data_IF_936952106636
#
_entry.id   IF_936952106636
#
_cell.length_a   1.000
_cell.length_b   1.000
_cell.length_c   1.000
_cell.angle_alpha   90.00
_cell.angle_beta   90.00
_cell.angle_gamma   90.00
#
_symmetry.space_group_name_H-M   'P 1'
#
loop_
_entity.id
_entity.type
_entity.pdbx_description
1 polymer ?
#
# COMPACT_ATOMS: atom_id res chain seq x y z
N UNK A 1 -0.73 11.32 -13.42
CA UNK A 1 -0.63 11.06 -12.39
C UNK A 1 -1.19 11.73 -11.15
N UNK A 2 -2.05 11.93 -10.39
CA UNK A 2 -2.76 12.99 -9.35
C UNK A 2 -2.14 13.52 -8.81
N UNK A 3 -1.85 14.89 -8.15
CA UNK A 3 -1.04 15.73 -7.56
C UNK A 3 -1.78 14.88 -5.88
N UNK A 4 -0.67 14.58 -5.63
CA UNK A 4 -1.02 14.87 -3.77
C UNK A 4 -1.67 15.85 -3.10
N UNK A 5 -2.59 15.56 -2.34
CA UNK A 5 -3.23 16.50 -1.77
C UNK A 5 -2.69 16.36 -0.59
N UNK A 6 -1.66 16.97 0.35
CA UNK A 6 -0.57 17.31 1.13
C UNK A 6 -2.05 17.30 2.39
N UNK A 7 -3.29 17.84 2.37
CA UNK A 7 -3.84 17.62 3.55
C UNK A 7 -4.48 15.90 4.01
N UNK A 8 -4.78 15.61 2.30
CA UNK A 8 -5.74 13.72 2.56
C UNK A 8 -4.27 13.16 3.02
N UNK A 9 -2.92 13.68 2.78
CA UNK A 9 -1.91 12.18 2.67
C UNK A 9 -1.54 12.90 4.49
N UNK A 10 -1.71 13.77 5.43
CA UNK A 10 -1.65 14.51 6.56
C UNK A 10 -2.44 13.67 7.44
N UNK A 11 -3.37 13.57 6.93
CA UNK A 11 -4.83 12.73 7.52
C UNK A 11 -4.65 11.18 7.22
N UNK A 12 -3.97 11.02 6.60
CA UNK A 12 -3.95 9.38 6.65
C UNK A 12 -2.75 9.17 7.42
N UNK A 13 -1.81 9.87 7.99
CA UNK A 13 -0.40 9.58 8.71
C UNK A 13 -1.30 10.31 10.41
N UNK A 14 -1.85 10.86 10.36
CA UNK A 14 -2.77 11.16 11.38
C UNK A 14 -4.01 9.89 12.14
N UNK A 15 -4.90 9.39 11.18
CA UNK A 15 -5.66 8.51 11.04
C UNK A 15 -4.70 7.02 11.74
N UNK A 16 -3.66 6.71 11.38
CA UNK A 16 -2.87 5.32 11.55
C UNK A 16 -2.12 5.74 13.31
N UNK A 17 -2.14 6.79 13.41
CA UNK A 17 -0.83 7.39 14.16
C UNK A 17 -2.33 7.21 15.57
N UNK A 18 -3.27 7.44 15.19
CA UNK A 18 -4.79 7.72 16.05
C UNK A 18 -5.09 6.16 16.36
N UNK A 19 -5.10 5.08 15.39
CA UNK A 19 -4.90 3.80 15.74
C UNK A 19 -3.73 3.10 16.38
N UNK A 20 -3.06 3.71 17.32
CA UNK A 20 -1.39 3.58 17.69
C UNK A 20 -0.54 2.99 16.93
N UNK A 21 -0.46 2.82 15.44
CA UNK A 21 0.61 2.64 14.51
C UNK A 21 1.83 3.62 14.63
N UNK A 22 3.04 3.19 13.82
CA UNK A 22 3.95 3.62 14.15
C UNK A 22 4.20 4.59 12.51
N UNK A 23 4.05 5.53 11.94
CA UNK A 23 3.65 5.79 10.81
C UNK A 23 5.66 6.46 10.42
N UNK A 24 5.91 6.46 9.91
CA UNK A 24 7.28 7.38 8.83
C UNK A 24 6.86 7.78 7.57
N UNK A 25 7.06 8.78 7.37
CA UNK A 25 6.55 9.52 6.03
C UNK A 25 8.26 9.76 5.57
N UNK A 26 8.66 9.58 4.48
CA UNK A 26 9.73 9.69 4.06
C UNK A 26 9.82 9.90 2.49
N UNK A 27 10.49 10.67 1.55
CA UNK A 27 10.79 10.89 0.20
C UNK A 27 11.21 9.52 -0.34
N UNK A 28 11.30 8.90 -0.07
CA UNK A 28 12.16 7.34 -1.00
C UNK A 28 10.68 7.04 -1.72
N UNK A 29 11.04 7.08 -2.83
CA UNK A 29 9.91 6.89 -4.31
C UNK A 29 10.23 4.81 -4.48
N UNK A 30 11.19 4.41 -4.17
CA UNK A 30 11.90 3.20 -4.22
C UNK A 30 12.11 2.31 -3.04
N UNK A 31 11.13 1.04 -3.41
CA UNK A 31 11.39 0.49 -1.77
C UNK A 31 12.90 -0.22 -1.48
N UNK A 32 13.64 -0.04 -2.06
CA UNK A 32 14.98 -0.49 -1.89
C UNK A 32 15.60 0.48 -1.24
N UNK A 33 15.60 1.61 -1.45
CA UNK A 33 16.25 2.90 -0.88
C UNK A 33 15.85 3.02 0.81
N UNK A 34 14.42 2.52 1.28
CA UNK A 34 13.46 2.44 2.28
C UNK A 34 14.55 0.90 3.15
N UNK A 35 14.42 -0.02 2.79
CA UNK A 35 15.08 -1.34 2.54
C UNK A 35 16.79 -1.02 3.30
N UNK A 36 17.54 -0.56 2.66
CA UNK A 36 18.67 0.31 2.60
C UNK A 36 19.27 1.33 3.65
N UNK A 37 18.34 1.94 3.81
CA UNK A 37 17.81 3.00 5.11
C UNK A 37 17.65 2.11 6.72
N UNK A 38 16.97 1.08 6.56
CA UNK A 38 16.57 0.88 8.01
C UNK A 38 17.48 -0.09 8.07
N UNK A 39 18.17 -1.06 7.47
CA UNK A 39 19.61 -1.63 7.05
C UNK A 39 20.54 -1.10 7.77
N UNK A 40 20.40 0.23 8.08
CA UNK A 40 21.78 0.81 8.82
C UNK A 40 21.16 0.88 9.90
N UNK A 41 20.27 0.89 10.64
CA UNK A 41 19.94 0.87 11.67
C UNK A 41 19.31 -0.56 12.69
N UNK A 42 19.02 -1.62 12.17
CA UNK A 42 19.01 -3.42 12.69
C UNK A 42 19.42 -3.76 11.48
N UNK A 43 20.24 -5.32 12.16
CA UNK A 43 20.34 -6.60 11.83
C UNK A 43 19.07 -7.58 11.30
N UNK A 44 18.02 -7.14 11.90
CA UNK A 44 17.22 -8.12 11.74
C UNK A 44 16.50 -8.33 11.24
N UNK A 45 16.04 -9.72 10.73
CA UNK A 45 14.77 -9.87 9.43
C UNK A 45 14.00 -8.61 9.21
N UNK A 46 13.49 -8.01 7.92
CA UNK A 46 12.98 -7.30 7.42
C UNK A 46 11.93 -7.91 6.96
N UNK A 47 10.40 -7.02 7.03
CA UNK A 47 9.23 -7.96 5.75
C UNK A 47 8.51 -6.66 5.55
N UNK A 48 8.67 -6.66 4.22
CA UNK A 48 7.12 -5.90 3.27
C UNK A 48 5.96 -6.90 3.14
N UNK A 49 4.75 -6.34 3.81
CA UNK A 49 3.44 -6.43 3.42
C UNK A 49 3.20 -5.34 2.27
N UNK A 50 2.57 -5.81 0.96
CA UNK A 50 2.05 -5.05 0.32
C UNK A 50 1.07 -5.78 -0.67
N UNK A 51 0.71 -5.31 -1.66
CA UNK A 51 -0.46 -5.64 -2.86
C UNK A 51 0.25 -5.73 -3.81
N UNK A 52 0.06 -7.17 -4.88
CA UNK A 52 0.25 -7.38 -6.19
C UNK A 52 0.91 -6.14 -7.00
N UNK A 53 -0.25 -5.26 -6.88
CA UNK A 53 0.15 -3.65 -8.09
C UNK A 53 1.30 -3.39 -7.20
N UNK A 54 1.97 -3.29 -6.56
CA UNK A 54 2.78 -2.41 -5.52
C UNK A 54 3.68 -3.15 -6.04
N UNK A 55 4.08 -4.62 -5.66
CA UNK A 55 5.13 -6.01 -6.28
C UNK A 55 5.31 -5.81 -7.80
N UNK A 56 4.35 -5.43 -8.59
CA UNK A 56 4.37 -5.40 -10.25
C UNK A 56 5.07 -4.37 -10.23
N UNK A 57 5.07 -3.13 -9.36
CA UNK A 57 5.78 -1.92 -10.36
C UNK A 57 6.76 -1.84 -9.47
N UNK A 58 7.63 -2.55 -8.61
CA UNK A 58 8.79 -2.86 -8.20
C UNK A 58 9.81 -3.89 -9.22
N UNK A 59 9.08 -4.10 -10.54
CA UNK A 59 9.79 -5.33 -11.42
C UNK A 59 9.81 -4.30 -12.86
N UNK A 60 8.98 -3.09 -12.49
CA UNK A 60 8.78 -1.83 -13.87
C UNK A 60 10.41 -0.78 -13.93
N UNK A 61 11.26 -1.26 -14.76
CA UNK A 61 12.50 -0.88 -15.16
C UNK A 61 12.75 0.48 -14.86
N UNK A 62 11.28 1.76 -15.37
CA UNK A 62 11.45 3.02 -15.80
C UNK A 62 12.12 3.30 -14.29
N UNK A 63 11.64 2.87 -12.90
CA UNK A 63 12.07 3.52 -11.73
C UNK A 63 13.13 3.33 -11.59
N UNK A 64 14.20 2.58 -12.43
CA UNK A 64 15.77 2.39 -12.15
C UNK A 64 16.33 2.68 -13.46
N UNK A 65 15.89 3.66 -13.98
CA UNK A 65 16.68 3.83 -15.69
C UNK A 65 18.05 5.18 -14.91
N UNK A 66 17.83 5.80 -13.15
CA UNK A 66 18.70 6.52 -13.11
C UNK A 66 19.91 5.37 -12.54
N UNK A 67 20.25 4.67 -12.16
CA UNK A 67 20.96 3.96 -11.57
C UNK A 67 21.68 3.14 -12.99
N UNK A 68 23.52 2.99 -12.56
CA UNK A 68 23.75 2.38 -13.52
C UNK A 68 24.16 0.65 -13.37
N UNK A 69 23.87 0.60 -13.34
CA UNK A 69 23.36 -1.27 -12.78
C UNK A 69 22.01 -1.56 -12.92
N UNK A 70 21.16 -0.39 -13.09
CA UNK A 70 19.51 -0.46 -13.53
C UNK A 70 18.68 -1.57 -12.91
N UNK A 71 17.53 -2.26 -13.34
CA UNK A 71 17.13 -2.89 -11.88
C UNK A 71 17.62 -4.25 -11.70
N UNK A 72 18.58 -4.31 -11.62
CA UNK A 72 19.20 -5.61 -11.57
C UNK A 72 20.22 -4.77 -10.12
N UNK A 73 21.18 -3.96 -10.25
CA UNK A 73 21.81 -2.60 -9.11
C UNK A 73 20.15 -3.03 -8.09
N UNK A 74 19.19 -2.29 -8.39
CA UNK A 74 17.72 -2.21 -7.23
C UNK A 74 17.80 -3.51 -6.63
N UNK A 75 17.71 -4.24 -7.16
CA UNK A 75 17.38 -5.78 -6.35
C UNK A 75 18.23 -6.11 -6.06
N UNK A 76 19.56 -6.08 -6.42
CA UNK A 76 20.51 -6.80 -5.57
C UNK A 76 20.47 -5.70 -4.09
N UNK A 77 20.58 -4.13 -4.40
CA UNK A 77 20.07 -3.57 -3.11
C UNK A 77 18.83 -4.39 -2.32
N UNK A 78 17.57 -4.22 -3.07
CA UNK A 78 16.74 -4.31 -2.44
C UNK A 78 16.56 -5.78 -1.24
N UNK A 79 17.37 -7.59 -1.97
CA UNK A 79 16.95 -8.79 -1.51
C UNK A 79 18.96 -8.95 -0.87
N UNK A 80 19.84 -7.92 -1.06
CA UNK A 80 21.02 -7.97 -0.50
C UNK A 80 20.95 -8.43 1.07
N UNK A 81 19.70 -7.90 1.90
CA UNK A 81 19.60 -8.26 3.24
C UNK A 81 18.37 -9.76 3.42
N UNK A 82 18.20 -10.29 4.41
CA UNK A 82 17.28 -10.83 4.81
C UNK A 82 15.92 -10.03 5.05
N UNK A 83 15.15 -10.05 4.12
CA UNK A 83 13.99 -9.53 3.19
C UNK A 83 13.25 -10.40 3.29
N UNK A 84 12.07 -10.29 3.46
CA UNK A 84 10.66 -11.26 2.84
C UNK A 84 9.15 -9.97 2.55
N UNK A 85 9.29 -10.78 1.40
CA UNK A 85 7.83 -10.07 0.97
C UNK A 85 6.62 -10.81 1.32
N UNK A 86 5.46 -10.22 2.03
CA UNK A 86 4.25 -10.67 2.38
C UNK A 86 3.22 -10.11 1.13
N UNK A 87 2.77 -10.48 0.18
CA UNK A 87 2.54 -10.36 -0.81
C UNK A 87 0.61 -10.84 -0.21
N UNK A 88 -0.39 -9.35 -0.04
CA UNK A 88 -1.70 -9.73 -0.34
C UNK A 88 -2.29 -9.66 -2.02
N UNK A 89 -3.54 -10.66 -1.76
CA UNK A 89 -4.20 -10.68 -3.21
C UNK A 89 -4.81 -9.48 -3.37
N UNK A 90 -4.62 -9.41 -4.94
CA UNK A 90 -5.84 -8.72 -5.30
C UNK A 90 -7.08 -9.64 -5.31
N UNK A 91 -8.61 -8.78 -5.67
CA UNK A 91 -9.19 -9.89 -6.48
C UNK A 91 -9.69 -8.44 -7.71
N UNK A 92 -10.12 -9.20 -9.06
CA UNK A 92 -10.28 -8.66 -10.16
C UNK A 92 -12.21 -8.79 -9.75
N UNK A 93 -13.12 -7.36 -9.94
CA UNK A 93 -13.73 -6.82 -10.13
C UNK A 93 -14.86 -7.51 -10.73
N UNK A 94 -14.13 -7.60 -12.27
CA UNK A 94 -15.17 -8.66 -13.76
C UNK A 94 -15.44 -9.80 -13.30
N UNK A 95 -13.68 -10.27 -12.74
CA UNK A 95 -14.04 -12.08 -13.44
C UNK A 95 -13.81 -12.22 -11.85
N UNK A 96 -13.84 -11.79 -10.56
CA UNK A 96 -13.79 -12.74 -9.20
C UNK A 96 -12.86 -13.25 -9.47
N UNK A 97 -11.74 -13.17 -10.16
CA UNK A 97 -10.40 -13.71 -9.88
C UNK A 97 -9.59 -13.48 -9.26
N UNK A 98 -8.83 -14.35 -8.09
CA UNK A 98 -7.52 -13.77 -7.15
C UNK A 98 -6.06 -13.89 -7.69
N UNK A 99 -5.33 -12.57 -7.85
CA UNK A 99 -4.00 -12.79 -8.04
C UNK A 99 -3.36 -12.60 -7.11
N UNK A 100 -2.18 -13.59 -7.04
CA UNK A 100 -1.52 -13.83 -5.99
C UNK A 100 0.23 -14.27 -6.55
N UNK A 101 1.16 -14.53 -5.71
CA UNK A 101 2.72 -14.85 -6.35
C UNK A 101 2.39 -15.63 -7.51
N UNK A 102 1.32 -16.58 -8.00
CA UNK A 102 1.30 -17.65 -8.75
C UNK A 102 0.86 -17.27 -9.66
N UNK A 103 -0.06 -16.53 -10.19
CA UNK A 103 -0.48 -16.23 -11.41
C UNK A 103 -0.33 -14.87 -11.88
N UNK A 104 0.36 -14.16 -10.78
CA UNK A 104 0.95 -12.51 -11.41
C UNK A 104 1.54 -12.00 -12.35
N UNK A 105 1.08 -11.45 -13.28
CA UNK A 105 1.85 -11.39 -14.71
C UNK A 105 3.13 -10.02 -14.45
N UNK A 106 4.12 -10.06 -14.52
CA UNK A 106 4.93 -9.41 -14.72
C UNK A 106 5.68 -9.30 -15.92
N UNK A 107 5.85 -7.81 -16.75
CA UNK A 107 6.74 -8.07 -18.08
C UNK A 107 7.48 -8.70 -18.68
N UNK A 108 7.51 -9.83 -19.77
CA UNK A 108 8.57 -10.94 -20.05
C UNK A 108 9.89 -11.07 -19.50
N UNK A 109 10.51 -9.21 -19.74
CA UNK A 109 11.72 -9.64 -19.25
C UNK A 109 12.10 -9.76 -17.84
N UNK A 110 11.03 -9.47 -17.03
CA UNK A 110 11.72 -9.84 -15.38
C UNK A 110 11.28 -11.41 -15.22
N UNK A 111 9.95 -11.41 -15.92
CA UNK A 111 9.67 -12.94 -15.96
C UNK A 111 10.80 -14.24 -15.08
N UNK A 112 12.02 -14.24 -15.29
CA UNK A 112 12.73 -15.10 -14.92
C UNK A 112 13.55 -14.26 -13.46
N UNK A 113 13.63 -13.28 -13.38
CA UNK A 113 13.88 -12.64 -12.18
C UNK A 113 12.95 -12.54 -10.97
N UNK A 114 11.50 -12.97 -11.29
CA UNK A 114 10.65 -12.75 -10.37
C UNK A 114 10.23 -14.55 -10.23
N UNK A 115 10.53 -15.36 -10.93
CA UNK A 115 10.54 -16.56 -10.39
C UNK A 115 12.08 -17.21 -9.57
N UNK A 116 12.67 -16.69 -9.98
CA UNK A 116 14.06 -16.61 -9.15
C UNK A 116 13.84 -16.05 -7.31
N UNK A 117 13.13 -14.95 -7.68
CA UNK A 117 13.01 -14.44 -5.92
C UNK A 117 11.82 -15.07 -4.88
N UNK A 118 11.03 -15.60 -6.12
CA UNK A 118 9.44 -17.06 -5.71
C UNK A 118 10.46 -17.99 -4.92
N UNK A 119 11.08 -18.78 -5.95
CA UNK A 119 11.62 -20.07 -6.03
C UNK A 119 12.60 -20.10 -4.52
N UNK A 120 13.09 -18.81 -3.92
CA UNK A 120 13.99 -18.47 -3.30
C UNK A 120 13.31 -17.77 -1.54
N UNK A 121 12.31 -17.99 -2.01
CA UNK A 121 11.00 -17.79 -0.43
C UNK A 121 11.44 -16.31 -0.11
N UNK A 122 11.62 -15.28 -1.03
CA UNK A 122 11.43 -14.10 -0.90
C UNK A 122 10.16 -13.29 -0.94
N UNK A 123 9.04 -14.02 -1.62
CA UNK A 123 8.13 -13.60 -2.01
C UNK A 123 6.95 -14.71 -1.14
N UNK A 124 6.15 -14.24 -0.22
CA UNK A 124 5.14 -15.29 0.55
C UNK A 124 4.59 -14.97 0.47
N UNK A 125 2.75 -15.71 -0.16
CA UNK A 125 1.37 -14.59 0.10
C UNK A 125 1.16 -15.17 1.05
N UNK A 126 -0.30 -14.24 1.65
CA UNK A 126 -1.05 -13.72 2.47
C UNK A 126 -2.63 -14.93 2.47
N UNK A 127 -2.58 -16.26 2.69
CA UNK A 127 -3.65 -16.72 2.58
C UNK A 127 -4.54 -16.75 2.94
N UNK A 128 -4.62 -16.47 4.53
CA UNK A 128 -5.32 -16.17 5.70
C UNK A 128 -5.67 -14.49 5.46
N UNK A 129 -6.44 -13.95 3.97
CA UNK A 129 -6.99 -12.86 3.89
C UNK A 129 -8.16 -12.78 3.98
N UNK A 130 -8.94 -11.61 4.26
CA UNK A 130 -10.78 -11.40 4.19
C UNK A 130 -11.14 -11.33 2.53
N UNK A 131 -11.87 -11.81 2.18
CA UNK A 131 -12.58 -11.65 1.00
C UNK A 131 -13.40 -10.54 0.89
N UNK A 132 -13.93 -10.27 1.67
CA UNK A 132 -15.15 -9.00 2.10
C UNK A 132 -14.31 -7.85 1.54
N UNK A 133 -13.15 -7.43 2.41
CA UNK A 133 -12.53 -6.01 2.06
C UNK A 133 -11.81 -5.69 0.48
N UNK A 134 -11.46 -6.97 -0.09
CA UNK A 134 -10.27 -6.80 -1.51
C UNK A 134 -11.18 -5.87 -2.01
N UNK A 135 -12.64 -5.48 -2.31
CA UNK A 135 -13.42 -4.37 -3.16
C UNK A 135 -13.65 -3.05 -2.74
N UNK A 136 -13.10 -2.94 -1.15
CA UNK A 136 -13.04 -1.47 -0.59
C UNK A 136 -11.67 -0.67 -1.53
N UNK A 137 -12.01 0.79 -1.88
CA UNK A 137 -10.95 1.02 -2.50
C UNK A 137 -10.72 2.65 -1.81
N UNK A 138 -9.83 2.85 -1.32
CA UNK A 138 -9.74 4.52 -0.80
C UNK A 138 -10.37 5.48 -1.26
N UNK A 139 -10.53 5.68 -2.65
CA UNK A 139 -10.90 6.23 -3.87
C UNK A 139 -12.35 6.60 -3.55
N UNK A 140 -12.79 5.66 -3.23
CA UNK A 140 -15.06 5.01 -3.23
C UNK A 140 -14.92 5.81 -2.06
N UNK A 141 -14.25 5.83 -0.96
CA UNK A 141 -14.22 5.73 0.95
C UNK A 141 -14.39 7.59 0.57
N UNK A 142 -13.51 8.01 -0.10
CA UNK A 142 -12.83 9.30 0.24
C UNK A 142 -14.32 10.23 -0.84
N UNK A 143 -14.39 9.69 -2.11
CA UNK A 143 -15.31 10.22 -2.97
C UNK A 143 -17.01 10.29 -1.86
N UNK A 144 -17.45 9.21 -0.86
CA UNK A 144 -18.73 9.43 -0.44
C UNK A 144 -18.33 10.35 0.92
N UNK A 145 -17.33 10.35 1.79
CA UNK A 145 -16.78 11.25 2.86
C UNK A 145 -17.23 12.79 2.21
N UNK A 146 -16.77 13.03 0.69
CA UNK A 146 -16.72 14.64 0.51
C UNK A 146 -17.98 14.78 -0.29
N UNK A 147 -18.84 13.61 -0.72
CA UNK A 147 -20.62 13.86 -0.69
C UNK A 147 -21.54 13.89 0.06
N UNK A 148 -20.63 13.40 0.99
CA UNK A 148 -21.99 13.50 2.83
C UNK A 148 -22.68 12.30 2.48
N UNK A 149 -22.19 10.68 1.99
CA UNK A 149 -22.74 9.68 2.22
C UNK A 149 -22.37 8.80 3.06
N UNK A 150 -23.35 8.83 4.00
CA UNK A 150 -22.85 7.92 5.21
C UNK A 150 -22.94 6.63 5.07
N UNK A 151 -22.55 5.95 3.85
CA UNK A 151 -22.39 4.49 3.56
C UNK A 151 -20.68 4.46 3.82
N UNK A 152 -19.67 5.46 3.60
CA UNK A 152 -18.76 4.84 3.57
C UNK A 152 -17.97 5.00 5.36
N UNK A 153 -18.98 5.06 6.24
CA UNK A 153 -18.60 4.31 7.65
C UNK A 153 -18.77 2.59 7.70
N UNK A 154 -19.71 2.37 7.03
CA UNK A 154 -19.70 0.68 6.95
C UNK A 154 -18.30 0.17 6.20
N UNK A 155 -17.63 0.84 5.07
CA UNK A 155 -16.74 0.15 4.36
C UNK A 155 -15.40 0.29 5.60
N UNK A 156 -15.76 0.42 6.85
CA UNK A 156 -14.38 0.74 7.34
C UNK A 156 -14.52 -0.03 8.74
N UNK A 157 -13.33 -0.35 8.77
CA UNK A 157 -13.15 -1.29 10.61
C UNK A 157 -13.69 -0.31 11.46
N UNK A 158 -14.20 -1.13 12.91
CA UNK A 158 -15.49 -0.70 13.72
C UNK A 158 -14.20 0.32 14.41
N UNK A 159 -14.89 1.40 14.63
CA UNK A 159 -13.98 2.52 15.72
C UNK A 159 -13.28 3.51 14.45
N UNK A 160 -13.15 3.30 13.62
CA UNK A 160 -11.91 4.35 12.65
C UNK A 160 -12.89 5.65 11.90
N UNK A 161 -14.23 5.52 12.11
CA UNK A 161 -15.40 6.09 11.20
C UNK A 161 -15.24 7.39 12.30
N UNK A 162 -15.26 7.00 13.84
CA UNK A 162 -15.44 7.60 15.02
C UNK A 162 -14.76 8.49 15.51
N UNK A 163 -13.33 8.25 14.71
CA UNK A 163 -11.73 8.92 14.72
C UNK A 163 -11.86 9.92 13.69
N UNK A 164 -12.26 9.29 12.56
CA UNK A 164 -12.30 10.56 11.10
C UNK A 164 -13.27 11.42 11.60
N UNK A 165 -14.18 11.66 12.40
CA UNK A 165 -15.70 12.40 12.49
C UNK A 165 -15.30 13.34 13.98
N UNK A 166 -14.69 12.89 14.62
CA UNK A 166 -14.10 13.64 16.05
C UNK A 166 -12.78 14.54 15.71
N UNK A 167 -11.92 13.55 14.45
CA UNK A 167 -10.85 14.72 14.34
C UNK A 167 -10.90 15.36 12.87
N UNK A 168 -12.21 15.58 12.49
CA UNK A 168 -12.82 16.28 11.11
C UNK A 168 -11.24 16.15 10.27
N UNK A 169 -10.81 14.80 9.44
CA UNK A 169 -9.97 14.67 8.76
C UNK A 169 -11.03 13.78 7.85
N UNK A 170 -10.01 14.44 6.30
CA UNK A 170 -10.72 14.19 4.85
C UNK A 170 -11.62 15.04 4.50
N UNK A 171 -11.50 16.29 4.96
CA UNK A 171 -12.44 17.41 5.14
C UNK A 171 -13.58 17.41 5.25
N UNK A 172 -14.20 16.50 6.23
CA UNK A 172 -15.59 15.70 6.58
C UNK A 172 -16.14 16.83 7.54
N UNK A 173 -17.00 17.98 6.28
CA UNK A 173 -17.40 19.23 7.28
C UNK A 173 -18.66 18.03 8.21
N UNK A 174 -18.58 19.22 9.47
CA UNK A 174 -19.84 18.56 10.19
C UNK A 174 -21.12 19.97 9.61
N UNK A 175 -21.84 18.80 8.95
CA UNK A 175 -23.42 19.62 8.55
C UNK A 175 -23.50 20.22 9.97
N UNK A 176 -23.61 21.61 10.21
CA UNK A 176 -24.71 21.75 11.73
C UNK A 176 -25.23 22.00 11.24
N UNK A 177 -25.97 21.22 11.92
CA UNK A 177 -28.07 21.14 12.24
C UNK A 177 -27.82 21.80 13.02
N UNK A 178 -28.10 23.66 12.67
CA UNK A 178 -28.41 24.37 13.33
C UNK A 178 -28.28 25.53 12.63
N UNK A 179 -29.39 25.99 11.94
CA UNK A 179 -29.85 27.55 11.59
C UNK A 179 -31.03 27.21 10.81
N UNK A 180 -32.15 26.63 11.41
CA UNK A 180 -33.52 26.96 11.15
C UNK A 180 -34.21 27.31 12.33
N UNK A 181 -34.08 29.05 12.47
CA UNK A 181 -35.04 29.37 13.44
C UNK A 181 -35.27 30.90 12.10
#
# INVERSE_FOLDING_TARGET
EGEIDEEDFMDRARLLCSLGHNVMISNFQEYYKLVEYFSRYTKMRLGLAMGVNNLVDIFDEKYYRHLSGGILEAFGKLFFKDLKVYLYPMRDPETGEYTTSENLKVHPRMKELYKFFKYNGKVVDITDFNPDILNIFSREVLQKIEAGDDEWEAMLPAGVSEIIKEKHLFSHHLETADEKL
#
